data_IF_099120969728
#
_entry.id   IF_099120969728
#
_cell.length_a   1.000
_cell.length_b   1.000
_cell.length_c   1.000
_cell.angle_alpha   90.00
_cell.angle_beta   90.00
_cell.angle_gamma   90.00
#
_symmetry.space_group_name_H-M   'P 1'
#
loop_
_entity.id
_entity.type
_entity.pdbx_description
1 polymer ?
#
# COMPACT_ATOMS: atom_id res chain seq x y z
N UNK A 1 24.41 -24.92 -6.00
CA UNK A 1 24.79 -23.93 -5.30
C UNK A 1 23.57 -22.97 -4.93
N UNK A 2 22.27 -24.13 -4.93
CA UNK A 2 20.75 -23.50 -4.51
C UNK A 2 20.21 -23.53 -3.15
N UNK A 3 20.95 -24.08 -2.22
CA UNK A 3 21.11 -24.13 -0.75
C UNK A 3 20.93 -22.38 -0.02
N UNK A 4 21.46 -21.60 -0.71
CA UNK A 4 21.10 -20.17 0.21
C UNK A 4 20.30 -19.25 0.12
N UNK A 5 19.12 -19.51 -0.92
CA UNK A 5 18.09 -18.91 -0.99
C UNK A 5 16.81 -18.88 0.17
N UNK A 6 16.59 -20.34 0.14
CA UNK A 6 16.24 -21.36 1.12
C UNK A 6 16.24 -21.07 2.39
N UNK A 7 17.01 -20.47 2.84
CA UNK A 7 17.82 -20.35 4.54
C UNK A 7 17.28 -18.47 4.39
N UNK A 8 17.03 -17.87 2.86
CA UNK A 8 16.83 -16.41 3.81
C UNK A 8 15.58 -16.20 3.59
N UNK A 9 14.08 -17.15 3.09
CA UNK A 9 13.36 -17.28 3.47
C UNK A 9 12.63 -17.72 4.39
N UNK A 10 13.58 -18.36 5.15
CA UNK A 10 13.24 -18.97 6.23
C UNK A 10 13.12 -18.43 7.39
N UNK A 11 14.47 -17.46 7.55
CA UNK A 11 14.82 -16.27 8.15
C UNK A 11 13.76 -15.02 8.56
N UNK A 12 13.13 -14.60 7.12
CA UNK A 12 12.68 -13.71 6.67
C UNK A 12 10.84 -14.05 7.41
N UNK A 13 10.41 -15.09 7.57
CA UNK A 13 9.12 -15.68 7.98
C UNK A 13 9.23 -16.30 9.57
N UNK A 14 10.38 -16.36 10.16
CA UNK A 14 10.71 -16.81 11.68
C UNK A 14 10.74 -14.68 12.10
N UNK A 15 11.43 -13.94 11.52
CA UNK A 15 11.40 -12.80 12.17
C UNK A 15 9.73 -11.93 11.80
N UNK A 16 8.86 -12.07 10.78
CA UNK A 16 7.49 -11.89 10.68
C UNK A 16 6.88 -12.67 11.75
N UNK A 17 6.73 -13.62 12.22
CA UNK A 17 6.16 -14.67 13.42
C UNK A 17 6.45 -13.95 14.76
N UNK A 18 7.85 -13.69 15.19
CA UNK A 18 8.06 -13.04 16.25
C UNK A 18 7.66 -11.59 16.44
N UNK A 19 6.94 -10.89 15.46
CA UNK A 19 6.68 -9.47 15.86
C UNK A 19 5.25 -9.39 16.06
N UNK A 20 4.21 -10.44 15.84
CA UNK A 20 2.99 -10.69 15.77
C UNK A 20 2.59 -11.72 17.07
N UNK A 21 3.36 -11.83 17.81
CA UNK A 21 3.75 -12.22 19.56
C UNK A 21 3.83 -10.91 20.87
N UNK A 22 4.02 -10.41 20.19
CA UNK A 22 4.21 -8.81 21.47
C UNK A 22 3.20 -8.06 21.63
N UNK A 23 1.80 -8.23 21.07
CA UNK A 23 0.96 -7.15 21.12
C UNK A 23 -0.35 -7.80 22.10
N UNK A 24 -0.02 -8.97 23.09
CA UNK A 24 -1.01 -9.45 23.72
C UNK A 24 -0.74 -9.52 25.06
N UNK A 25 0.02 -8.47 25.92
CA UNK A 25 0.51 -8.57 27.23
C UNK A 25 -0.25 -6.91 27.51
N UNK A 26 -0.98 -6.27 27.15
CA UNK A 26 -1.08 -5.05 27.58
C UNK A 26 -2.50 -5.05 27.96
N UNK A 27 -3.87 -5.90 28.54
CA UNK A 27 -4.44 -5.74 28.47
C UNK A 27 -5.67 -6.20 30.08
N UNK A 28 -5.26 -5.57 31.30
CA UNK A 28 -6.37 -6.01 31.93
C UNK A 28 -7.02 -4.54 32.66
N UNK A 29 -7.87 -4.34 32.27
CA UNK A 29 -9.00 -3.67 32.84
C UNK A 29 -9.36 -3.92 34.10
N UNK A 30 -9.33 -3.28 34.83
CA UNK A 30 -10.03 -2.54 36.60
C UNK A 30 -11.15 -2.21 36.56
N UNK A 31 -12.60 -2.65 36.73
CA UNK A 31 -13.55 -2.28 36.96
C UNK A 31 -13.49 -1.81 38.18
N UNK A 32 -14.08 -0.62 38.16
CA UNK A 32 -14.80 -0.56 40.05
C UNK A 32 -16.28 0.02 39.69
N UNK A 33 -16.92 -0.64 40.05
CA UNK A 33 -18.35 0.01 40.49
C UNK A 33 -18.30 0.67 41.99
N UNK A 34 -18.64 2.10 41.79
CA UNK A 34 -20.01 2.48 43.13
C UNK A 34 -20.61 3.81 42.88
N UNK A 35 -21.80 3.76 43.04
CA UNK A 35 -22.55 4.91 43.79
C UNK A 35 -23.03 4.88 44.72
N UNK A 36 -23.91 5.91 45.88
CA UNK A 36 -24.09 7.08 45.44
C UNK A 36 -24.29 7.84 46.57
N UNK A 37 -24.82 9.03 46.45
CA UNK A 37 -25.07 10.06 47.37
C UNK A 37 -24.84 11.28 47.87
N UNK A 38 -25.05 12.89 47.60
CA UNK A 38 -24.61 13.67 48.50
C UNK A 38 -24.98 15.31 48.36
N UNK A 39 -26.15 15.47 48.41
CA UNK A 39 -26.63 16.80 48.18
C UNK A 39 -26.50 18.01 49.00
N UNK A 40 -26.47 18.99 47.81
CA UNK A 40 -26.39 20.65 48.20
C UNK A 40 -25.71 21.28 49.31
N UNK A 41 -25.89 22.62 48.88
CA UNK A 41 -26.11 23.59 48.02
C UNK A 41 -25.36 24.68 47.79
N UNK A 42 -25.18 25.18 47.13
CA UNK A 42 -25.07 27.06 46.79
C UNK A 42 -24.62 27.93 47.64
N UNK A 43 -23.41 28.47 46.57
CA UNK A 43 -22.25 29.92 46.65
C UNK A 43 -22.03 30.14 45.82
N UNK A 44 -23.22 31.46 45.23
CA UNK A 44 -22.48 32.58 44.30
C UNK A 44 -21.47 32.53 44.06
N UNK A 45 -20.59 32.82 43.56
CA UNK A 45 -19.53 33.56 43.36
C UNK A 45 -19.56 35.06 41.98
N UNK A 46 -19.03 35.55 41.67
CA UNK A 46 -19.47 37.49 41.67
C UNK A 46 -18.75 36.85 40.32
N UNK A 47 -19.18 37.68 39.39
CA UNK A 47 -19.88 38.18 38.31
C UNK A 47 -17.96 38.74 37.76
N UNK A 48 -17.12 37.69 36.82
CA UNK A 48 -15.90 38.47 36.43
C UNK A 48 -16.16 38.90 35.09
N UNK A 49 -16.15 40.27 35.18
CA UNK A 49 -15.68 41.24 34.23
C UNK A 49 -14.70 40.35 33.18
N UNK A 50 -15.22 40.70 31.92
CA UNK A 50 -14.50 40.81 30.68
C UNK A 50 -13.23 39.82 30.18
N UNK A 51 -14.13 38.65 29.21
CA UNK A 51 -13.05 38.19 28.64
C UNK A 51 -13.18 39.04 27.23
N UNK A 52 -11.66 38.86 26.81
CA UNK A 52 -11.33 40.20 25.48
C UNK A 52 -12.50 39.20 24.67
N UNK A 53 -12.81 39.62 23.60
CA UNK A 53 -13.74 39.18 22.22
C UNK A 53 -12.97 38.23 22.13
N UNK A 54 -13.23 36.73 21.75
CA UNK A 54 -12.27 35.87 21.33
C UNK A 54 -12.51 36.59 19.86
N UNK A 55 -10.86 36.26 19.17
CA UNK A 55 -10.51 36.33 18.22
C UNK A 55 -11.28 35.61 17.09
N UNK A 56 -12.05 36.38 15.92
CA UNK A 56 -12.34 35.81 15.35
C UNK A 56 -11.47 34.61 14.32
N UNK A 57 -12.05 33.08 14.52
CA UNK A 57 -11.89 32.73 13.43
C UNK A 57 -10.54 32.40 12.87
N UNK A 58 -9.30 31.75 13.24
CA UNK A 58 -8.63 31.57 13.06
C UNK A 58 -9.57 29.64 12.19
N UNK A 59 -9.75 29.64 11.02
CA UNK A 59 -10.57 28.67 10.83
C UNK A 59 -9.10 27.11 10.95
N UNK A 60 -9.04 26.28 11.43
CA UNK A 60 -8.19 25.23 11.11
C UNK A 60 -8.05 24.33 9.56
N UNK A 61 -7.31 24.43 8.71
CA UNK A 61 -7.41 23.42 7.86
C UNK A 61 -7.89 21.94 7.98
N UNK A 62 -8.89 21.36 7.46
CA UNK A 62 -9.35 19.95 7.52
C UNK A 62 -7.84 19.15 7.90
N UNK A 63 -8.12 18.49 8.58
CA UNK A 63 -7.29 17.00 8.48
C UNK A 63 -6.85 16.43 7.59
N UNK A 64 -5.68 16.40 6.64
CA UNK A 64 -5.79 15.48 5.21
C UNK A 64 -6.41 14.18 5.70
N UNK A 65 -7.33 13.56 4.82
CA UNK A 65 -8.12 12.62 5.33
C UNK A 65 -7.63 11.71 3.92
N UNK A 66 -6.65 10.49 4.39
CA UNK A 66 -5.90 9.86 3.11
C UNK A 66 -7.30 8.88 2.25
N UNK A 67 -8.23 8.76 3.10
CA UNK A 67 -9.65 8.01 2.29
C UNK A 67 -10.60 9.18 1.50
N UNK A 68 -9.89 10.46 1.38
CA UNK A 68 -10.70 11.24 0.20
C UNK A 68 -10.50 10.64 -1.24
N UNK A 69 -9.10 10.09 -1.72
CA UNK A 69 -8.30 9.86 -3.10
C UNK A 69 -9.69 8.95 -3.64
N UNK A 70 -9.77 7.81 -2.41
CA UNK A 70 -10.69 6.72 -3.26
C UNK A 70 -12.25 7.29 -3.47
N UNK A 71 -13.01 8.24 -3.05
CA UNK A 71 -13.59 9.35 -3.75
C UNK A 71 -13.76 9.75 -5.22
N UNK A 72 -12.43 10.05 -5.35
CA UNK A 72 -12.05 10.31 -6.84
C UNK A 72 -12.69 9.55 -7.89
N UNK A 73 -12.98 9.69 -9.11
CA UNK A 73 -13.02 8.86 -10.32
C UNK A 73 -11.97 8.37 -10.65
N UNK A 74 -10.71 9.59 -10.37
CA UNK A 74 -9.04 9.31 -11.37
C UNK A 74 -8.27 10.89 -10.97
N UNK A 75 -7.08 10.40 -10.65
CA UNK A 75 -6.32 11.84 -10.39
C UNK A 75 -4.91 11.09 -10.61
N UNK A 76 -4.09 12.30 -10.66
CA UNK A 76 -2.48 12.15 -10.74
C UNK A 76 -1.98 12.86 -9.10
N UNK A 77 -1.46 12.06 -8.59
CA UNK A 77 -0.55 12.68 -7.27
C UNK A 77 1.23 12.57 -7.30
N UNK A 78 1.58 13.69 -7.27
CA UNK A 78 3.21 13.44 -6.70
C UNK A 78 3.38 14.03 -5.77
N UNK A 79 4.46 13.26 -5.31
CA UNK A 79 5.09 13.53 -3.49
C UNK A 79 6.36 13.58 -3.60
N UNK A 80 7.13 14.57 -3.45
CA UNK A 80 8.50 14.67 -2.91
C UNK A 80 9.03 14.42 -1.84
N UNK A 81 10.37 14.12 -1.34
CA UNK A 81 10.42 14.24 -0.11
C UNK A 81 11.86 14.04 -0.28
N UNK A 82 12.76 14.65 0.60
CA UNK A 82 14.31 15.20 0.97
C UNK A 82 14.75 15.17 2.36
N UNK A 83 15.54 14.47 3.10
CA UNK A 83 16.20 14.56 4.01
C UNK A 83 17.58 14.58 3.97
N UNK A 84 18.08 15.52 5.13
CA UNK A 84 19.41 15.66 4.93
C UNK A 84 20.13 16.22 6.65
N UNK A 85 20.93 15.18 7.01
CA UNK A 85 21.71 15.57 8.29
C UNK A 85 22.61 14.79 8.92
N UNK A 86 22.52 14.87 10.51
CA UNK A 86 23.94 14.23 10.67
C UNK A 86 23.38 13.19 11.67
N UNK A 87 24.08 11.99 12.43
CA UNK A 87 23.74 11.29 13.65
C UNK A 87 24.54 11.64 14.17
N UNK A 88 24.73 11.07 15.52
CA UNK A 88 25.92 11.55 16.86
C UNK A 88 26.81 11.34 16.48
N UNK A 89 27.29 10.38 15.50
CA UNK A 89 28.72 9.96 15.14
C UNK A 89 29.27 11.50 14.22
N UNK A 90 28.50 12.67 14.00
CA UNK A 90 28.77 13.29 12.60
C UNK A 90 28.86 12.84 11.70
N UNK A 91 27.98 11.36 11.01
CA UNK A 91 28.05 10.99 9.67
C UNK A 91 27.33 11.54 8.87
N UNK A 92 27.37 12.10 7.62
CA UNK A 92 25.95 12.44 7.02
C UNK A 92 25.53 11.42 6.52
N UNK A 93 24.26 11.97 6.90
CA UNK A 93 22.81 11.27 6.69
C UNK A 93 21.91 11.85 5.42
N UNK A 94 20.90 11.20 4.13
CA UNK A 94 20.43 11.63 3.60
C UNK A 94 19.58 10.70 3.10
N UNK A 95 18.43 10.61 2.69
CA UNK A 95 17.04 10.18 2.38
C UNK A 95 15.85 11.32 1.18
N UNK A 96 15.64 10.23 0.34
CA UNK A 96 15.09 10.53 -0.89
C UNK A 96 13.91 9.82 -1.33
N UNK A 97 12.87 9.94 -1.31
CA UNK A 97 11.83 9.90 -2.19
C UNK A 97 10.94 10.51 -3.50
N UNK A 98 10.77 10.14 -4.66
CA UNK A 98 10.05 10.51 -5.69
C UNK A 98 9.04 9.44 -5.30
N UNK A 99 7.56 9.82 -5.91
CA UNK A 99 6.99 9.14 -5.65
C UNK A 99 5.57 9.92 -6.85
N UNK A 100 5.08 9.10 -7.95
CA UNK A 100 4.32 9.08 -8.72
C UNK A 100 3.22 8.51 -8.71
N UNK A 101 1.95 8.73 -8.55
CA UNK A 101 0.75 7.47 -8.01
C UNK A 101 -0.56 8.26 -9.52
N UNK A 102 -1.17 7.50 -10.43
CA UNK A 102 -1.31 7.63 -11.58
C UNK A 102 -2.80 6.61 -11.04
N UNK A 103 -3.84 7.49 -10.76
CA UNK A 103 -4.98 6.59 -10.30
C UNK A 103 -6.31 6.81 -11.30
N UNK A 104 -7.08 5.81 -11.61
CA UNK A 104 -8.05 5.37 -12.34
C UNK A 104 -9.27 4.99 -10.91
N UNK A 105 -9.68 5.21 -10.47
CA UNK A 105 -10.88 3.94 -9.52
C UNK A 105 -11.96 3.76 -10.10
N UNK A 106 -12.56 4.17 -11.24
CA UNK A 106 -13.84 3.61 -11.71
C UNK A 106 -13.57 2.42 -12.60
N UNK A 107 -11.76 2.41 -13.49
CA UNK A 107 -11.48 0.70 -14.01
C UNK A 107 -10.48 0.14 -13.02
N UNK A 108 -10.42 0.50 -11.88
CA UNK A 108 -9.60 0.17 -11.05
C UNK A 108 -8.66 -0.14 -11.67
N UNK A 109 -7.38 0.65 -12.69
CA UNK A 109 -5.97 0.62 -13.00
C UNK A 109 -5.47 2.05 -11.93
N UNK A 110 -4.02 1.58 -11.66
CA UNK A 110 -3.03 2.06 -10.92
C UNK A 110 -1.88 1.77 -11.29
N UNK A 111 -1.05 3.10 -11.32
CA UNK A 111 0.45 2.68 -11.98
C UNK A 111 0.91 3.78 -10.57
N UNK A 112 2.02 3.55 -10.12
CA UNK A 112 2.80 3.87 -8.55
C UNK A 112 4.16 3.67 -9.09
N UNK A 113 4.94 4.53 -9.51
CA UNK A 113 6.88 4.65 -9.13
C UNK A 113 7.25 5.33 -8.24
N UNK A 114 7.77 4.27 -7.38
CA UNK A 114 8.56 5.16 -6.32
C UNK A 114 10.48 5.11 -6.58
N UNK A 115 10.74 5.96 -6.26
CA UNK A 115 12.31 6.68 -6.54
C UNK A 115 13.03 6.95 -5.60
N UNK A 116 14.40 6.58 -4.96
CA UNK A 116 14.97 7.47 -4.07
C UNK A 116 15.41 6.17 -3.05
N UNK A 117 16.62 6.58 -2.13
CA UNK A 117 17.26 6.29 -0.96
C UNK A 117 16.15 5.31 0.16
N UNK A 118 15.06 6.10 0.11
CA UNK A 118 13.87 5.27 1.23
C UNK A 118 14.04 3.86 0.35
N UNK A 119 13.71 3.88 -1.38
CA UNK A 119 13.21 2.91 -1.36
C UNK A 119 14.02 2.05 -1.45
N UNK A 120 15.24 2.19 -1.23
CA UNK A 120 16.41 1.21 -1.72
C UNK A 120 16.51 0.68 -0.10
N UNK A 121 15.95 1.39 0.87
CA UNK A 121 16.31 0.80 2.28
C UNK A 121 15.13 -0.18 2.73
N UNK A 122 13.56 -0.22 1.97
CA UNK A 122 12.73 -1.12 1.53
C UNK A 122 12.70 -2.12 1.00
N UNK A 123 13.56 -2.19 -0.11
CA UNK A 123 13.27 -2.76 -1.03
C UNK A 123 14.19 -3.24 -1.35
N UNK A 124 15.53 -2.96 -1.31
CA UNK A 124 16.71 -2.72 -1.93
C UNK A 124 17.13 -2.46 -3.28
N UNK A 125 15.79 -1.65 -4.21
CA UNK A 125 15.90 -1.53 -4.69
C UNK A 125 16.07 0.42 -4.93
N UNK A 126 16.39 1.09 -5.80
CA UNK A 126 16.25 2.27 -5.81
C UNK A 126 14.98 2.82 -6.71
N UNK A 127 14.73 2.16 -7.34
CA UNK A 127 13.25 2.43 -7.83
C UNK A 127 12.31 0.96 -7.50
N UNK A 128 10.98 1.15 -7.55
CA UNK A 128 9.71 0.35 -7.78
C UNK A 128 8.16 0.75 -7.96
N UNK A 129 7.98 -0.16 -9.48
CA UNK A 129 7.28 0.17 -9.98
C UNK A 129 6.11 -0.34 -9.92
N UNK A 130 5.17 0.19 -10.11
CA UNK A 130 3.88 -1.19 -9.51
C UNK A 130 2.57 -0.80 -10.55
N UNK A 131 2.05 -1.62 -11.15
CA UNK A 131 0.77 -1.54 -11.80
C UNK A 131 -0.21 -2.42 -11.03
N UNK A 132 -1.65 -2.10 -11.10
CA UNK A 132 -3.02 -2.71 -10.88
C UNK A 132 -3.76 -2.42 -11.64
N UNK A 133 -4.25 -3.80 -12.33
CA UNK A 133 -5.68 -3.94 -13.52
C UNK A 133 -6.71 -5.18 -13.00
N UNK A 134 -7.72 -4.54 -12.21
CA UNK A 134 -8.38 -5.08 -11.32
C UNK A 134 -8.08 -6.20 -10.57
N UNK A 135 -7.94 -7.30 -10.55
CA UNK A 135 -7.48 -8.30 -9.59
C UNK A 135 -5.89 -8.76 -9.71
N UNK A 136 -5.75 -7.87 -10.36
CA UNK A 136 -4.21 -8.16 -10.47
C UNK A 136 -3.12 -6.86 -10.29
N UNK A 137 -1.61 -7.41 -9.68
CA UNK A 137 -0.92 -6.84 -9.27
C UNK A 137 0.24 -7.22 -10.16
N UNK A 138 0.85 -5.97 -10.68
CA UNK A 138 2.16 -6.05 -11.19
C UNK A 138 3.32 -5.80 -11.13
N UNK A 139 4.36 -6.31 -10.49
CA UNK A 139 5.42 -5.28 -9.84
C UNK A 139 6.47 -5.94 -10.21
N UNK A 140 7.41 -4.33 -11.47
CA UNK A 140 8.30 -4.40 -12.20
C UNK A 140 9.76 -4.71 -11.10
N UNK A 141 10.37 -5.78 -11.49
CA UNK A 141 12.24 -5.54 -11.38
C UNK A 141 12.78 -5.80 -12.25
N UNK A 142 13.26 -4.45 -12.61
CA UNK A 142 14.34 -4.11 -13.82
C UNK A 142 15.69 -4.75 -13.65
N UNK A 143 16.09 -5.18 -12.43
CA UNK A 143 17.44 -5.89 -12.40
C UNK A 143 17.08 -6.88 -12.56
N UNK A 144 16.01 -7.81 -12.39
CA UNK A 144 16.11 -9.42 -12.83
C UNK A 144 15.81 -9.41 -14.34
N UNK A 145 16.55 -9.84 -14.92
CA UNK A 145 16.53 -10.33 -16.42
C UNK A 145 15.98 -11.14 -17.31
N UNK A 146 15.96 -12.30 -16.09
CA UNK A 146 15.03 -13.22 -16.18
C UNK A 146 13.56 -13.53 -16.32
N UNK A 147 13.40 -12.94 -15.17
CA UNK A 147 11.80 -12.19 -14.92
C UNK A 147 11.59 -11.21 -14.17
N UNK A 148 11.40 -9.94 -15.85
CA UNK A 148 11.24 -8.44 -15.17
C UNK A 148 9.84 -8.17 -14.84
N UNK A 149 8.69 -9.22 -14.33
CA UNK A 149 7.58 -8.85 -14.01
C UNK A 149 7.07 -9.92 -13.14
N UNK A 150 6.53 -9.84 -12.34
CA UNK A 150 6.08 -9.96 -10.63
C UNK A 150 4.62 -9.92 -11.24
N UNK A 151 3.80 -11.09 -11.13
CA UNK A 151 2.26 -10.95 -11.40
C UNK A 151 1.44 -11.44 -9.66
N UNK A 152 0.91 -10.72 -8.93
CA UNK A 152 -0.01 -10.79 -7.91
C UNK A 152 -1.18 -10.77 -8.14
N UNK A 153 -1.97 -11.76 -7.51
CA UNK A 153 -3.69 -11.45 -7.62
C UNK A 153 -4.13 -11.13 -5.84
N UNK A 154 -4.43 -10.14 -6.33
CA UNK A 154 -5.06 -9.70 -5.09
C UNK A 154 -7.34 -9.60 -4.78
N UNK A 155 -7.36 -10.93 -3.82
CA UNK A 155 -8.64 -10.98 -3.52
C UNK A 155 -9.64 -9.50 -3.21
N UNK A 156 -9.19 -9.17 -2.10
CA UNK A 156 -9.71 -8.37 -0.99
C UNK A 156 -8.38 -7.11 -1.10
N UNK A 157 -9.00 -5.51 -1.38
CA UNK A 157 -8.36 -4.28 -1.14
C UNK A 157 -6.90 -4.49 -2.08
N UNK A 158 -6.90 -4.34 -3.49
CA UNK A 158 -6.29 -4.41 -4.73
C UNK A 158 -4.95 -2.85 -3.89
N UNK A 159 -5.58 -2.34 -3.68
CA UNK A 159 -4.43 -0.77 -2.84
C UNK A 159 -3.87 -1.06 -1.78
N UNK A 160 -3.92 -1.69 -0.60
CA UNK A 160 -2.96 -2.32 0.46
C UNK A 160 -1.88 -3.17 0.12
N UNK A 161 -1.87 -3.98 -1.21
CA UNK A 161 -0.57 -4.53 -1.46
C UNK A 161 0.51 -3.46 -2.32
N UNK A 162 -0.61 -2.28 -3.10
CA UNK A 162 0.25 -1.56 -4.04
C UNK A 162 1.06 -0.47 -3.32
N UNK A 163 0.64 -0.05 -2.15
CA UNK A 163 1.04 0.73 -1.03
C UNK A 163 0.67 2.21 -1.41
N UNK A 164 -0.16 2.49 -1.61
CA UNK A 164 -1.41 3.78 -2.30
C UNK A 164 -0.66 4.32 -1.15
N UNK A 165 -0.14 5.58 -1.73
CA UNK A 165 0.58 7.03 -0.94
C UNK A 165 -1.12 7.43 -0.13
N UNK A 166 -0.35 7.80 1.32
CA UNK A 166 -1.33 8.17 2.47
C UNK A 166 -0.99 9.79 2.81
N UNK A 167 -1.01 10.58 2.58
CA UNK A 167 -0.55 11.97 3.32
C UNK A 167 -0.40 11.76 4.54
N UNK A 168 -1.16 11.42 5.72
CA UNK A 168 -1.34 11.23 6.65
C UNK A 168 -0.97 10.36 7.29
N UNK A 169 0.21 9.03 6.88
CA UNK A 169 1.02 8.55 7.13
C UNK A 169 2.11 9.14 7.41
N UNK A 170 2.30 10.49 6.06
CA UNK A 170 3.72 11.16 6.45
C UNK A 170 3.66 11.93 7.67
N UNK A 171 2.40 12.46 7.42
CA UNK A 171 2.00 13.76 7.96
C UNK A 171 0.84 13.45 9.05
N UNK A 172 0.84 13.03 9.90
CA UNK A 172 -0.68 12.28 11.02
C UNK A 172 -1.24 13.70 11.10
N UNK A 173 -0.76 14.56 11.55
CA UNK A 173 -1.35 15.70 12.46
C UNK A 173 -1.17 17.15 11.26
N UNK A 174 -1.77 17.63 10.66
CA UNK A 174 -1.76 19.07 10.28
C UNK A 174 -2.98 20.06 11.19
N UNK A 175 -2.73 20.23 12.56
CA UNK A 175 -4.26 20.28 13.22
C UNK A 175 -4.66 21.53 13.05
N UNK A 176 -3.53 23.10 12.84
CA UNK A 176 -3.60 24.25 12.50
C UNK A 176 -3.15 25.00 11.41
N UNK A 177 -3.72 25.77 11.14
CA UNK A 177 -3.19 27.15 10.05
C UNK A 177 -4.48 27.92 10.10
N UNK A 178 -3.30 29.15 9.78
CA UNK A 178 -3.61 30.60 9.62
C UNK A 178 -4.33 30.77 8.32
N UNK A 179 -5.41 31.30 7.55
CA UNK A 179 -6.22 31.42 6.30
C UNK A 179 -5.00 32.47 6.25
N UNK A 180 -4.88 32.53 5.17
CA UNK A 180 -3.65 33.69 3.78
C UNK A 180 -4.44 34.07 2.69
N UNK A 181 -5.20 33.13 2.20
CA UNK A 181 -5.96 33.47 1.15
C UNK A 181 -6.84 32.47 0.59
N UNK A 182 -8.34 33.30 -0.21
CA UNK A 182 -9.31 32.12 -0.38
C UNK A 182 -9.76 31.71 -1.88
N UNK A 183 -9.92 30.98 -1.96
CA UNK A 183 -10.38 30.74 -3.79
C UNK A 183 -9.21 31.30 -4.55
N UNK A 184 -8.14 30.55 -4.28
CA UNK A 184 -6.61 30.50 -4.84
C UNK A 184 -6.96 29.58 -6.17
N UNK A 185 -6.81 29.44 -7.29
CA UNK A 185 -6.71 28.22 -8.52
C UNK A 185 -5.32 27.76 -8.05
N UNK A 186 -5.34 26.51 -7.85
CA UNK A 186 -3.98 25.70 -7.75
C UNK A 186 -4.43 24.35 -8.27
N UNK A 187 -4.09 23.70 -9.88
CA UNK A 187 -4.23 22.71 -10.67
C UNK A 187 -5.64 22.72 -10.96
N UNK A 188 -5.82 23.69 -11.53
CA UNK A 188 -7.81 24.01 -11.83
C UNK A 188 -9.01 23.53 -10.54
N UNK A 189 -8.35 23.32 -9.43
CA UNK A 189 -9.31 23.56 -8.38
C UNK A 189 -9.28 24.79 -7.76
N UNK A 190 -10.31 25.50 -7.24
CA UNK A 190 -10.66 26.83 -6.22
C UNK A 190 -10.31 25.87 -4.70
N UNK A 191 -9.11 26.70 -4.22
CA UNK A 191 -8.70 25.86 -3.07
C UNK A 191 -8.62 27.09 -1.66
N UNK A 192 -9.03 26.78 -0.41
CA UNK A 192 -8.20 28.26 0.34
C UNK A 192 -6.92 27.66 0.62
N UNK A 193 -5.91 28.71 1.12
CA UNK A 193 -4.45 28.39 1.24
C UNK A 193 -4.32 28.95 2.92
N UNK A 194 -3.56 28.27 3.50
CA UNK A 194 -3.53 28.27 4.74
C UNK A 194 -2.03 28.21 5.15
N UNK A 195 -1.34 28.94 6.13
CA UNK A 195 -0.22 28.51 6.67
C UNK A 195 -0.28 27.62 7.40
N UNK A 196 0.50 26.44 7.62
CA UNK A 196 0.54 25.12 8.98
C UNK A 196 1.24 26.15 10.51
N UNK A 197 0.89 25.89 11.49
CA UNK A 197 1.06 26.43 12.17
C UNK A 197 1.31 25.13 13.46
N UNK A 198 0.85 23.98 13.58
CA UNK A 198 1.46 23.03 13.94
C UNK A 198 1.44 21.45 13.02
N UNK A 199 2.34 20.77 13.28
CA UNK A 199 2.74 19.72 12.35
C UNK A 199 3.33 18.50 12.69
N UNK A 200 3.03 17.96 13.15
CA UNK A 200 3.80 16.22 13.50
C UNK A 200 3.78 15.00 12.02
N UNK A 201 5.36 14.98 12.28
CA UNK A 201 5.87 14.26 11.07
C UNK A 201 6.04 12.98 11.26
N UNK A 202 5.59 11.67 10.32
CA UNK A 202 6.66 10.90 10.46
C UNK A 202 8.02 10.46 10.84
N UNK A 203 8.84 11.46 10.51
CA UNK A 203 10.87 11.34 11.19
C UNK A 203 10.89 11.98 12.16
N UNK A 204 9.61 12.52 13.01
CA UNK A 204 9.92 12.77 14.45
C UNK A 204 9.51 14.28 14.84
N UNK A 205 9.90 14.96 16.16
CA UNK A 205 9.82 16.04 16.19
C UNK A 205 10.72 17.55 15.52
N UNK A 206 9.76 17.82 14.83
CA UNK A 206 10.03 19.61 14.30
C UNK A 206 10.37 20.26 15.47
N UNK A 207 11.35 21.28 15.41
CA UNK A 207 11.57 22.13 16.06
C UNK A 207 11.60 23.42 15.56
N UNK A 208 11.86 23.33 14.12
CA UNK A 208 11.11 24.54 13.43
C UNK A 208 10.61 23.79 12.31
N UNK A 209 9.48 24.61 11.35
CA UNK A 209 8.85 24.42 10.08
C UNK A 209 8.32 25.77 9.61
N UNK A 210 8.10 25.57 8.13
CA UNK A 210 7.00 26.25 7.25
C UNK A 210 6.70 25.34 6.66
N UNK A 211 5.40 25.37 6.68
CA UNK A 211 4.51 24.51 5.92
C UNK A 211 3.67 25.13 5.37
N UNK A 212 2.93 25.40 3.46
CA UNK A 212 2.16 25.93 3.27
C UNK A 212 1.14 24.71 2.88
N UNK A 213 -0.15 24.75 3.23
CA UNK A 213 -1.39 24.14 2.67
C UNK A 213 -2.61 24.85 1.40
N UNK A 214 -2.71 23.71 0.41
CA UNK A 214 -3.71 24.25 -0.15
C UNK A 214 -5.28 23.32 -0.12
N UNK A 215 -6.17 23.11 0.33
CA UNK A 215 -7.41 22.97 0.36
C UNK A 215 -8.62 22.88 -0.47
N UNK A 216 -9.03 22.08 -1.28
CA UNK A 216 -10.55 22.55 -2.07
C UNK A 216 -11.18 23.21 -1.28
N UNK A 217 -12.27 23.62 -1.65
CA UNK A 217 -12.86 24.98 -1.04
C UNK A 217 -14.33 23.90 -0.31
N UNK A 218 -14.02 23.14 -0.83
CA UNK A 218 -15.32 22.27 -0.45
C UNK A 218 -14.47 21.30 0.96
N UNK A 219 -13.78 21.18 1.35
CA UNK A 219 -12.77 20.64 1.81
C UNK A 219 -12.35 18.90 1.79
N UNK A 220 -12.59 18.59 1.05
CA UNK A 220 -12.30 17.44 0.84
C UNK A 220 -11.20 17.05 0.58
N UNK A 221 -10.18 17.73 -0.22
CA UNK A 221 -9.31 17.13 -0.77
C UNK A 221 -7.71 18.44 -0.03
N UNK A 222 -6.97 17.97 0.02
CA UNK A 222 -5.60 18.20 -0.20
C UNK A 222 -4.94 18.52 -1.77
N UNK A 223 -4.96 19.33 -2.24
CA UNK A 223 -4.64 19.80 -3.34
C UNK A 223 -3.22 20.08 -3.70
N UNK A 224 -2.44 20.60 -2.86
CA UNK A 224 -1.18 20.76 -2.81
C UNK A 224 -0.70 21.15 -1.49
N UNK A 225 0.62 20.56 -1.00
CA UNK A 225 0.98 20.71 0.50
C UNK A 225 2.45 20.56 0.04
N UNK A 226 3.57 21.65 1.03
CA UNK A 226 4.36 21.93 0.76
C UNK A 226 5.26 22.58 1.78
N UNK A 227 6.73 22.36 1.90
CA UNK A 227 7.19 22.91 3.37
C UNK A 227 8.28 22.51 3.33
N UNK A 228 8.87 23.04 4.70
CA UNK A 228 10.86 22.59 5.16
C UNK A 228 10.75 22.81 6.76
N UNK A 229 11.40 21.74 7.08
CA UNK A 229 11.37 21.57 8.86
C UNK A 229 13.28 21.25 8.62
N UNK A 230 13.15 21.49 10.28
CA UNK A 230 14.57 21.56 10.83
C UNK A 230 14.18 20.38 12.26
N UNK A 231 15.00 19.46 12.78
CA UNK A 231 15.04 19.07 13.84
C UNK A 231 15.60 17.73 14.31
N UNK A 232 15.38 16.90 15.18
CA UNK A 232 15.29 15.62 15.34
C UNK A 232 14.61 14.63 14.94
N UNK A 233 15.24 14.11 13.68
CA UNK A 233 14.56 12.94 13.08
C UNK A 233 15.29 12.16 12.77
N UNK A 234 14.80 10.45 12.14
CA UNK A 234 15.07 9.29 11.79
C UNK A 234 15.41 9.49 10.35
N UNK A 235 16.39 9.65 9.46
CA UNK A 235 16.87 9.77 8.22
C UNK A 235 17.55 8.41 7.95
N UNK A 236 17.57 7.67 6.96
CA UNK A 236 17.84 6.56 6.09
C UNK A 236 18.06 5.28 7.65
N UNK A 237 16.74 5.12 8.87
CA UNK A 237 17.09 4.60 9.77
C UNK A 237 18.04 4.63 10.29
N UNK A 238 18.50 5.92 10.94
CA UNK A 238 19.42 6.44 11.93
C UNK A 238 18.79 7.35 12.24
N UNK A 239 18.61 7.49 14.04
CA UNK A 239 18.55 8.89 14.25
C UNK A 239 19.60 9.81 13.99
N UNK A 240 18.95 11.17 14.12
CA UNK A 240 19.93 12.64 13.63
C UNK A 240 19.48 13.79 13.89
N UNK A 241 20.13 14.75 13.92
CA UNK A 241 19.99 15.83 13.34
C UNK A 241 19.74 16.74 12.14
N UNK A 242 18.54 17.32 11.53
CA UNK A 242 18.31 17.77 9.80
C UNK A 242 17.61 18.36 9.73
N UNK A 243 17.46 18.63 8.26
CA UNK A 243 16.52 19.27 7.70
C UNK A 243 15.82 18.17 6.54
N UNK A 244 14.22 18.22 6.14
CA UNK A 244 13.52 18.07 5.38
C UNK A 244 12.82 19.14 4.83
N UNK A 245 12.75 18.39 3.63
CA UNK A 245 11.51 19.37 2.27
C UNK A 245 10.87 18.73 1.94
N UNK A 246 9.31 19.03 1.81
CA UNK A 246 8.60 18.41 0.66
C UNK A 246 7.59 19.08 0.34
N UNK A 247 6.95 18.46 -1.24
CA UNK A 247 6.11 18.80 -1.63
C UNK A 247 5.15 17.97 -2.51
N UNK A 248 3.63 18.01 -1.95
CA UNK A 248 2.80 16.99 -2.64
C UNK A 248 1.95 17.92 -3.82
N UNK A 249 1.67 17.11 -4.71
CA UNK A 249 0.56 17.85 -5.64
C UNK A 249 -0.27 16.82 -6.27
N UNK A 250 -1.81 17.41 -6.03
CA UNK A 250 -2.65 16.59 -6.48
C UNK A 250 -3.03 16.59 -7.97
N UNK A 251 -3.48 16.45 -9.01
CA UNK A 251 -3.74 17.00 -10.47
C UNK A 251 -4.41 15.80 -11.04
N UNK A 252 -5.17 16.51 -12.25
CA UNK A 252 -6.36 15.66 -13.03
C UNK A 252 -7.15 14.90 -12.32
N UNK A 253 -7.98 15.63 -11.18
CA UNK A 253 -8.35 15.12 -10.27
C UNK A 253 -10.29 15.05 -11.50
N UNK A 254 -10.65 13.95 -11.48
CA UNK A 254 -11.87 13.32 -12.19
C UNK A 254 -11.72 13.94 -13.81
N UNK A 255 -10.62 13.85 -14.24
CA UNK A 255 -10.25 13.70 -15.47
C UNK A 255 -9.86 11.95 -15.80
N UNK A 256 -9.38 12.15 -17.76
CA UNK A 256 -9.16 10.89 -18.26
C UNK A 256 -7.70 10.45 -17.58
N UNK A 257 -7.60 9.83 -16.75
CA UNK A 257 -5.99 9.01 -16.76
C UNK A 257 -6.39 7.84 -17.06
N UNK A 258 -5.11 7.48 -17.70
CA UNK A 258 -5.04 6.19 -18.50
C UNK A 258 -3.94 5.37 -18.23
N UNK A 259 -4.02 4.42 -17.51
CA UNK A 259 -2.57 3.90 -17.12
C UNK A 259 -2.88 2.78 -18.19
N UNK A 260 -1.09 2.87 -18.64
CA UNK A 260 -0.73 1.80 -19.50
C UNK A 260 -0.20 0.68 -19.41
N UNK A 261 -0.86 -0.59 -19.95
CA UNK A 261 -0.47 -1.88 -19.79
C UNK A 261 1.37 -2.23 -19.41
N UNK A 262 1.77 -2.14 -18.72
CA UNK A 262 3.51 -2.74 -19.10
C UNK A 262 3.97 -3.47 -19.99
N UNK A 263 5.00 -2.98 -21.20
CA UNK A 263 5.45 -3.68 -21.56
C UNK A 263 5.94 -5.16 -21.04
N UNK A 264 7.11 -4.93 -20.15
CA UNK A 264 7.47 -5.72 -19.54
C UNK A 264 6.94 -7.03 -19.30
N UNK A 265 5.81 -6.85 -18.88
CA UNK A 265 4.81 -7.65 -18.13
C UNK A 265 3.84 -8.75 -19.00
N UNK A 266 4.10 -8.32 -20.62
CA UNK A 266 2.99 -8.27 -21.37
C UNK A 266 3.67 -10.38 -22.03
N UNK A 267 4.33 -11.03 -21.83
CA UNK A 267 5.23 -12.20 -21.72
C UNK A 267 3.77 -12.90 -20.39
N UNK A 268 4.35 -12.54 -19.49
CA UNK A 268 3.78 -13.21 -17.87
C UNK A 268 2.26 -13.26 -18.12
N UNK A 269 1.61 -11.99 -18.31
CA UNK A 269 -0.17 -11.96 -18.77
C UNK A 269 -1.22 -12.91 -19.79
N UNK A 270 0.21 -13.11 -20.91
CA UNK A 270 0.23 -13.96 -21.52
C UNK A 270 -0.30 -15.61 -21.12
N UNK A 271 1.10 -15.87 -20.52
CA UNK A 271 1.49 -16.82 -20.04
C UNK A 271 0.00 -17.19 -19.09
N UNK A 272 -0.44 -16.49 -18.48
CA UNK A 272 -1.60 -16.56 -16.97
C UNK A 272 -2.63 -16.92 -17.55
N UNK A 273 -2.98 -16.00 -19.02
CA UNK A 273 -4.19 -15.88 -19.13
C UNK A 273 -4.63 -17.52 -19.77
N UNK A 274 -3.51 -18.27 -20.45
CA UNK A 274 -4.11 -19.42 -20.82
C UNK A 274 -4.14 -20.46 -19.91
N UNK A 275 -4.16 -19.86 -18.54
CA UNK A 275 -3.83 -21.28 -17.35
C UNK A 275 -5.42 -20.49 -17.05
N UNK A 276 -6.27 -21.62 -17.52
CA UNK A 276 -8.11 -21.74 -16.83
C UNK A 276 -7.80 -21.70 -15.26
N UNK A 277 -9.01 -20.62 -14.81
CA UNK A 277 -9.15 -20.54 -13.29
C UNK A 277 -11.04 -21.15 -12.87
N UNK A 278 -10.82 -22.12 -12.07
CA UNK A 278 -12.29 -21.56 -12.11
C UNK A 278 -12.86 -20.70 -11.37
N UNK A 279 -14.31 -20.33 -11.80
CA UNK A 279 -15.19 -19.03 -11.44
C UNK A 279 -15.26 -19.58 -9.50
N UNK A 280 -15.22 -20.31 -9.08
CA UNK A 280 -15.39 -20.62 -7.49
C UNK A 280 -14.12 -20.52 -6.54
N UNK A 281 -12.58 -20.37 -7.34
CA UNK A 281 -11.29 -20.10 -6.92
C UNK A 281 -11.46 -19.19 -6.27
N UNK A 282 -10.83 -19.32 -4.70
CA UNK A 282 -10.37 -17.92 -3.69
C UNK A 282 -9.17 -18.15 -3.38
N UNK A 283 -8.62 -17.46 -2.16
CA UNK A 283 -7.32 -17.59 -1.98
C UNK A 283 -6.15 -17.30 -2.99
N UNK A 284 -6.32 -17.07 -3.69
CA UNK A 284 -5.51 -17.35 -5.36
C UNK A 284 -4.33 -16.12 -4.79
N UNK A 285 -2.94 -16.93 -4.58
CA UNK A 285 -1.87 -16.27 -4.91
C UNK A 285 -1.03 -16.85 -5.98
N UNK A 286 0.05 -15.51 -6.13
CA UNK A 286 1.27 -16.24 -7.57
C UNK A 286 2.55 -15.93 -6.94
N UNK A 287 3.40 -16.02 -7.24
CA UNK A 287 4.75 -16.24 -7.26
C UNK A 287 5.36 -17.05 -8.27
N UNK A 288 7.15 -16.45 -8.32
CA UNK A 288 8.09 -17.09 -9.59
C UNK A 288 7.23 -18.26 -10.40
N UNK A 289 6.98 -18.36 -10.68
CA UNK A 289 6.64 -19.74 -12.14
C UNK A 289 5.49 -20.94 -11.17
N UNK A 290 4.37 -20.23 -9.93
CA UNK A 290 3.55 -20.79 -9.58
C UNK A 290 2.18 -20.30 -9.39
N UNK A 291 1.17 -20.74 -9.35
CA UNK A 291 -0.21 -20.22 -9.10
C UNK A 291 -0.71 -21.35 -8.42
N UNK A 292 -1.35 -20.31 -6.97
CA UNK A 292 -2.30 -21.55 -6.08
C UNK A 292 -3.35 -20.94 -5.53
N UNK A 293 -4.47 -21.57 -5.41
CA UNK A 293 -5.90 -21.02 -4.94
C UNK A 293 -6.00 -22.02 -4.40
N UNK A 294 -7.38 -22.05 -3.61
CA UNK A 294 -8.42 -22.97 -3.15
C UNK A 294 -9.86 -22.96 -3.41
N UNK A 295 -10.30 -23.90 -4.10
CA UNK A 295 -11.77 -24.25 -4.60
C UNK A 295 -12.93 -25.05 -3.05
N UNK A 296 -13.73 -24.92 -3.34
CA UNK A 296 -14.88 -25.78 -2.37
C UNK A 296 -15.16 -27.22 -3.78
N UNK A 297 -14.85 -27.14 -4.27
CA UNK A 297 -14.88 -27.92 -5.52
C UNK A 297 -14.33 -29.45 -4.76
N UNK A 298 -14.22 -30.66 -5.38
CA UNK A 298 -13.41 -32.04 -4.77
C UNK A 298 -12.66 -31.94 -6.13
N UNK A 299 -11.68 -32.86 -5.41
CA UNK A 299 -10.66 -32.77 -6.49
C UNK A 299 -10.34 -33.69 -7.61
N UNK A 300 -11.58 -34.67 -7.92
CA UNK A 300 -12.07 -35.09 -8.71
C UNK A 300 -12.33 -34.07 -9.66
N UNK A 301 -13.54 -33.34 -9.42
CA UNK A 301 -14.22 -32.28 -10.50
C UNK A 301 -13.05 -31.64 -10.53
N UNK A 302 -12.09 -30.85 -10.12
CA UNK A 302 -11.03 -29.66 -10.65
C UNK A 302 -10.02 -30.79 -11.78
N UNK A 303 -9.53 -31.94 -11.47
CA UNK A 303 -8.92 -32.70 -12.00
C UNK A 303 -9.64 -33.29 -13.59
N UNK A 304 -11.07 -33.24 -13.68
CA UNK A 304 -11.38 -33.44 -15.14
C UNK A 304 -12.14 -32.27 -15.68
N UNK A 305 -11.67 -30.63 -14.88
CA UNK A 305 -12.08 -29.42 -15.13
C UNK A 305 -10.71 -29.11 -15.73
N UNK A 306 -9.56 -29.49 -15.23
CA UNK A 306 -8.35 -28.99 -16.11
C UNK A 306 -7.29 -30.11 -17.30
N UNK A 307 -8.10 -31.18 -17.21
CA UNK A 307 -8.11 -32.49 -18.24
C UNK A 307 -9.14 -31.59 -19.59
N UNK A 308 -9.78 -31.01 -19.11
CA UNK A 308 -11.15 -30.98 -20.04
C UNK A 308 -10.35 -29.42 -20.84
N UNK A 309 -10.32 -28.18 -20.33
CA UNK A 309 -9.58 -27.01 -19.73
C UNK A 309 -8.22 -27.00 -20.81
N UNK A 310 -7.92 -27.35 -20.57
CA UNK A 310 -5.98 -27.15 -20.69
C UNK A 310 -5.69 -27.63 -22.36
N UNK A 311 -6.63 -28.94 -22.44
CA UNK A 311 -6.59 -29.82 -23.63
C UNK A 311 -7.13 -29.00 -24.79
N UNK A 312 -8.03 -28.31 -24.25
CA UNK A 312 -9.52 -27.42 -25.46
C UNK A 312 -8.13 -25.97 -25.51
N UNK A 313 -7.12 -25.28 -24.85
CA UNK A 313 -6.30 -24.67 -24.76
C UNK A 313 -5.34 -24.94 -25.63
N UNK A 314 -5.18 -26.21 -25.98
CA UNK A 314 -4.23 -26.94 -26.90
C UNK A 314 -2.91 -27.14 -26.02
N UNK A 315 -3.00 -27.41 -24.83
CA UNK A 315 -1.86 -28.38 -24.28
C UNK A 315 -2.22 -30.28 -24.34
N UNK A 316 -1.11 -30.43 -24.16
CA UNK A 316 -1.37 -32.10 -24.19
C UNK A 316 -1.44 -32.65 -23.14
N UNK A 317 -1.96 -33.43 -21.93
CA UNK A 317 -1.89 -34.67 -21.26
C UNK A 317 -1.01 -35.31 -21.37
N UNK A 318 0.37 -35.46 -20.89
CA UNK A 318 1.91 -36.29 -20.99
C UNK A 318 1.57 -36.86 -19.34
N UNK A 319 1.06 -36.51 -18.22
CA UNK A 319 1.40 -37.41 -17.20
C UNK A 319 0.31 -37.26 -15.75
N UNK A 320 0.05 -38.06 -15.67
CA UNK A 320 -0.94 -38.35 -14.72
C UNK A 320 -0.83 -38.92 -13.20
N UNK A 321 -0.83 -38.44 -12.02
CA UNK A 321 -0.77 -39.88 -11.09
C UNK A 321 -2.03 -39.35 -10.43
N UNK A 322 -2.41 -40.38 -9.52
CA UNK A 322 -3.56 -39.86 -8.37
C UNK A 322 -3.39 -40.98 -7.67
N UNK A 323 -3.83 -40.70 -6.38
CA UNK A 323 -4.04 -41.63 -4.97
C UNK A 323 -5.39 -40.78 -4.52
N UNK A 324 -5.98 -41.71 -3.99
CA UNK A 324 -7.60 -41.48 -3.55
C UNK A 324 -8.25 -39.75 -3.18
N UNK A 325 -7.27 -39.00 -3.22
CA UNK A 325 -7.45 -37.18 -2.99
C UNK A 325 -6.08 -36.57 -3.48
N UNK A 326 -5.53 -37.16 -4.00
CA UNK A 326 -4.26 -36.15 -4.66
C UNK A 326 -3.90 -36.16 -6.33
N UNK A 327 -4.14 -35.34 -6.96
CA UNK A 327 -4.08 -35.62 -8.28
C UNK A 327 -2.45 -34.94 -8.78
N UNK A 328 -2.10 -35.40 -9.67
CA UNK A 328 -0.31 -34.63 -10.47
C UNK A 328 -0.92 -34.80 -11.71
N UNK A 329 -1.33 -33.73 -12.52
CA UNK A 329 -1.39 -33.67 -13.91
C UNK A 329 -0.28 -33.12 -14.93
N UNK A 330 0.35 -33.49 -15.34
CA UNK A 330 1.76 -32.63 -16.13
C UNK A 330 1.10 -32.53 -17.99
N UNK A 331 0.87 -31.03 -18.05
CA UNK A 331 0.56 -30.98 -19.76
C UNK A 331 2.11 -30.15 -20.33
N UNK A 332 2.09 -30.41 -21.46
CA UNK A 332 3.15 -29.82 -22.24
C UNK A 332 2.28 -28.94 -23.68
N UNK A 333 2.48 -27.72 -23.96
CA UNK A 333 2.77 -26.99 -25.21
C UNK A 333 3.43 -26.48 -25.74
N UNK A 334 4.51 -27.12 -26.91
CA UNK A 334 5.83 -26.67 -27.14
C UNK A 334 6.28 -27.18 -26.57
N UNK A 335 7.58 -25.80 -26.55
CA UNK A 335 8.53 -26.30 -25.23
C UNK A 335 8.08 -25.98 -23.89
N UNK A 336 6.66 -25.73 -23.41
CA UNK A 336 6.40 -25.17 -22.08
C UNK A 336 5.86 -26.48 -21.40
N UNK A 337 5.86 -26.63 -20.09
CA UNK A 337 5.56 -27.97 -19.04
C UNK A 337 5.07 -27.29 -18.33
N UNK A 338 3.58 -28.05 -17.62
CA UNK A 338 2.59 -27.05 -16.71
C UNK A 338 2.67 -28.44 -15.42
N UNK A 339 2.81 -28.27 -14.60
CA UNK A 339 1.95 -29.20 -13.77
C UNK A 339 0.93 -28.66 -12.73
N UNK A 340 -0.03 -29.23 -12.43
CA UNK A 340 -1.32 -28.86 -11.80
C UNK A 340 -1.38 -30.04 -10.98
N UNK A 341 -1.31 -29.77 -9.73
CA UNK A 341 -1.58 -30.76 -8.70
C UNK A 341 -2.48 -30.26 -7.38
N UNK A 342 -3.93 -31.03 -7.06
CA UNK A 342 -4.38 -30.72 -6.48
C UNK A 342 -4.75 -31.46 -5.14
N UNK A 343 -4.73 -31.35 -4.26
CA UNK A 343 -5.09 -31.85 -2.99
C UNK A 343 -6.01 -31.35 -2.20
N UNK A 344 -5.66 -31.59 -0.88
CA UNK A 344 -6.75 -31.44 0.13
C UNK A 344 -6.20 -30.12 0.80
N UNK A 345 -6.70 -29.29 1.04
CA UNK A 345 -6.88 -27.28 1.79
C UNK A 345 -6.57 -27.92 3.16
N UNK A 346 -6.20 -26.43 3.37
CA UNK A 346 -6.09 -26.50 4.95
C UNK A 346 -7.53 -26.75 5.84
N UNK A 347 -8.56 -26.30 5.26
CA UNK A 347 -9.87 -26.32 6.06
C UNK A 347 -10.35 -27.76 5.48
N UNK A 348 -11.88 -28.47 6.36
CA UNK A 348 -12.11 -29.32 5.88
C UNK A 348 -13.61 -28.80 4.60
N UNK A 349 -13.36 -29.65 3.27
CA UNK A 349 -14.30 -29.32 2.28
C UNK A 349 -13.45 -28.67 1.58
N UNK A 350 -12.21 -28.26 1.45
CA UNK A 350 -11.86 -27.16 0.84
C UNK A 350 -10.28 -28.11 -0.05
N UNK A 351 -10.46 -28.08 -1.10
CA UNK A 351 -9.37 -28.49 -2.25
C UNK A 351 -8.37 -27.23 -2.70
N UNK A 352 -7.31 -27.73 -2.37
CA UNK A 352 -6.39 -26.78 -2.71
C UNK A 352 -5.71 -27.34 -4.49
N UNK A 353 -5.05 -26.10 -4.56
CA UNK A 353 -4.84 -26.62 -6.38
C UNK A 353 -3.60 -25.52 -6.69
N UNK A 354 -2.47 -25.70 -6.78
CA UNK A 354 -1.06 -25.84 -6.95
C UNK A 354 -0.40 -25.94 -8.99
N UNK A 355 -0.62 -24.84 -9.40
CA UNK A 355 -0.30 -24.80 -10.89
C UNK A 355 1.16 -24.42 -11.05
N UNK A 356 2.30 -24.99 -11.58
CA UNK A 356 3.40 -24.90 -11.66
C UNK A 356 3.89 -24.94 -13.03
N UNK A 357 4.29 -23.45 -14.04
CA UNK A 357 4.98 -23.42 -15.12
C UNK A 357 6.47 -24.13 -15.12
N UNK A 358 7.01 -24.89 -15.42
CA UNK A 358 8.52 -24.89 -15.75
C UNK A 358 9.30 -24.26 -16.92
N UNK A 359 8.48 -23.11 -17.46
CA UNK A 359 8.82 -22.65 -18.84
C UNK A 359 10.17 -21.18 -17.55
N UNK A 360 9.85 -20.56 -16.45
CA UNK A 360 10.51 -19.57 -16.14
C UNK A 360 12.12 -20.63 -15.61
#
# INVERSE_FOLDING_TARGET
MRTSRFLKIVILLSVFALLLSACSLFGKSSTSEATPEGVAPEAAAPAAEGAPPAEEGEEAPPEPMGDTLDALDSYRLTFKLSAEGKNELGNDLNETLDLLQEANNVDLTYHILRTGAQVELETGLDTEEIYVFGDKTYVLDTFETDSPCTVFFTEENHLDFAYVFALEEMFPTITRGKLLEEGVEVNGVSTNHYAVEALDTYYGSMEKFTAEIWVAQDGEQVIRFSGEAEGEMEISGEPGTGKMNWEYNLTDINQSVEVAFPELCQEQETSMSEIPIPDNATNRETDEGYFVFDSTDSADVLAEYYKTELVNGGWELTDELSDESLYILTFTKGERELQVEIGPGEDEGITNVIITDFSY
#
